data_IF_721780444961
#
_entry.id   IF_721780444961
#
_cell.length_a   1.000
_cell.length_b   1.000
_cell.length_c   1.000
_cell.angle_alpha   90.00
_cell.angle_beta   90.00
_cell.angle_gamma   90.00
#
_symmetry.space_group_name_H-M   'P 1'
#
loop_
_entity.id
_entity.type
_entity.pdbx_description
1 polymer ?
#
# COMPACT_ATOMS: atom_id res chain seq x y z
N UNK A 1 -2.29 -23.60 19.56
CA UNK A 1 -2.81 -22.96 18.21
C UNK A 1 -1.80 -22.06 17.78
N UNK A 2 -1.55 -22.13 16.27
CA UNK A 2 -0.75 -21.69 16.11
C UNK A 2 -1.18 -19.86 15.71
N UNK A 3 -0.31 -19.29 16.46
CA UNK A 3 -0.84 -17.64 16.12
C UNK A 3 0.20 -17.38 14.13
N UNK A 4 -1.05 -17.37 13.80
CA UNK A 4 -1.47 -16.97 12.28
C UNK A 4 -0.63 -15.71 12.21
N UNK A 5 0.81 -15.96 11.72
CA UNK A 5 1.03 -14.20 12.18
C UNK A 5 0.41 -13.68 11.22
N UNK A 6 -0.10 -12.56 10.68
CA UNK A 6 -1.31 -12.19 9.81
C UNK A 6 -1.10 -10.79 9.49
N UNK A 7 -0.33 -11.11 8.21
CA UNK A 7 0.29 -10.54 7.34
C UNK A 7 -0.09 -8.84 6.75
N UNK A 8 0.31 -8.08 6.65
CA UNK A 8 -0.09 -7.00 6.57
C UNK A 8 0.65 -7.23 4.83
N UNK A 9 1.11 -7.60 4.07
CA UNK A 9 1.56 -7.50 2.54
C UNK A 9 0.56 -7.48 1.50
N UNK A 10 -0.96 -8.24 1.54
CA UNK A 10 -1.73 -7.86 0.82
C UNK A 10 -1.88 -6.27 0.90
N UNK A 11 -2.53 -5.67 1.91
CA UNK A 11 -1.90 -3.95 1.81
C UNK A 11 -1.26 -3.61 1.28
N UNK A 12 0.22 -4.01 1.97
CA UNK A 12 1.62 -3.28 0.91
C UNK A 12 1.31 -3.68 -0.51
N UNK A 13 0.75 -4.70 -0.79
CA UNK A 13 0.45 -4.77 -2.93
C UNK A 13 -0.07 -4.05 -3.59
N UNK A 14 -1.62 -4.11 -2.36
CA UNK A 14 -2.28 -2.92 -2.50
C UNK A 14 -2.35 -1.34 -2.86
N UNK A 15 -1.80 -0.27 -1.73
CA UNK A 15 -0.93 0.47 -1.70
C UNK A 15 -0.43 0.55 -2.75
N UNK A 16 0.80 -0.09 -3.49
CA UNK A 16 1.74 -0.52 -4.24
C UNK A 16 1.37 -0.17 -5.90
N UNK A 17 0.41 -1.25 -6.11
CA UNK A 17 -0.86 -0.71 -7.30
C UNK A 17 -1.30 0.89 -7.06
N UNK A 18 -2.05 1.11 -6.52
CA UNK A 18 -2.16 2.71 -6.56
C UNK A 18 -0.80 3.93 -6.65
N UNK A 19 0.42 3.15 -5.90
CA UNK A 19 1.46 4.26 -6.15
C UNK A 19 2.09 4.27 -7.91
N UNK A 20 1.96 2.75 -8.46
CA UNK A 20 1.66 2.92 -9.69
C UNK A 20 1.56 3.29 -10.71
N UNK A 21 -0.22 3.49 -10.57
CA UNK A 21 -0.89 4.20 -11.09
C UNK A 21 -1.21 5.85 -10.37
N UNK A 22 -0.19 6.14 -10.03
CA UNK A 22 -0.10 7.62 -9.81
C UNK A 22 -0.97 8.05 -8.59
N UNK A 23 -1.64 6.84 -8.06
CA UNK A 23 -2.90 7.45 -6.97
C UNK A 23 -1.96 7.71 -5.07
N UNK A 24 -1.53 9.16 -5.31
CA UNK A 24 -0.82 8.76 -3.75
C UNK A 24 -1.94 8.97 -2.52
N UNK A 25 -3.19 9.54 -3.27
CA UNK A 25 -3.78 10.38 -1.91
C UNK A 25 -4.05 9.57 -0.21
N UNK A 26 -4.03 7.90 -0.70
CA UNK A 26 -4.16 7.16 0.55
C UNK A 26 -2.52 7.11 0.90
N UNK A 27 -1.95 6.97 -0.09
CA UNK A 27 -0.17 7.38 0.74
C UNK A 27 0.14 8.07 1.90
N UNK A 28 -0.19 9.49 1.14
CA UNK A 28 -0.02 11.06 1.61
C UNK A 28 -1.21 11.10 2.62
N UNK A 29 -1.66 10.62 3.20
CA UNK A 29 -2.80 10.30 4.18
C UNK A 29 -2.03 9.28 5.51
N UNK A 30 -2.03 8.09 4.84
CA UNK A 30 -1.12 7.27 5.85
C UNK A 30 0.24 7.65 6.26
N UNK A 31 0.92 8.93 5.48
CA UNK A 31 2.47 9.36 6.16
C UNK A 31 2.33 10.07 7.01
N UNK A 32 0.89 10.93 7.44
CA UNK A 32 0.75 12.02 8.03
C UNK A 32 -0.06 11.48 9.49
N UNK A 33 -0.23 9.92 9.73
CA UNK A 33 -0.76 9.26 10.63
C UNK A 33 0.68 9.84 12.20
N UNK A 34 0.18 10.01 13.03
CA UNK A 34 1.06 10.92 14.37
C UNK A 34 0.99 10.09 15.69
N UNK A 35 0.02 9.86 15.44
CA UNK A 35 -0.74 9.16 16.91
C UNK A 35 -1.61 8.47 17.07
N UNK A 36 -2.30 7.65 17.86
CA UNK A 36 -3.38 6.50 18.28
C UNK A 36 -4.58 7.21 18.72
N UNK A 37 -4.82 8.54 18.43
CA UNK A 37 -5.78 9.50 18.64
C UNK A 37 -7.53 9.37 17.48
N UNK A 38 -8.32 9.53 17.81
CA UNK A 38 -9.37 9.05 17.24
C UNK A 38 -9.09 10.31 15.96
N UNK A 39 -8.69 11.42 15.46
CA UNK A 39 -8.64 11.81 14.44
C UNK A 39 -7.70 11.17 13.60
N UNK A 40 -6.45 10.61 13.55
CA UNK A 40 -5.48 9.98 13.14
C UNK A 40 -5.83 8.37 13.01
N UNK A 41 -6.39 7.79 13.78
CA UNK A 41 -7.23 6.53 13.50
C UNK A 41 -8.30 6.44 12.50
N UNK A 42 -8.94 7.50 12.37
CA UNK A 42 -10.09 8.16 11.42
C UNK A 42 -9.61 8.16 9.69
N UNK A 43 -8.32 9.18 10.28
CA UNK A 43 -7.69 9.21 8.57
C UNK A 43 -6.90 8.21 8.29
N UNK A 44 -6.40 6.91 9.12
CA UNK A 44 -5.71 6.18 8.41
C UNK A 44 -6.79 5.00 8.19
N UNK A 45 -8.40 4.73 8.47
CA UNK A 45 -9.33 4.21 8.10
C UNK A 45 -9.80 5.24 6.54
N UNK A 46 -9.64 6.21 6.47
CA UNK A 46 -10.21 7.13 5.32
C UNK A 46 -9.05 6.75 4.11
N UNK A 47 -7.96 6.79 4.49
CA UNK A 47 -6.74 5.90 3.87
C UNK A 47 -7.00 4.74 3.01
N UNK A 48 -7.05 3.98 3.83
CA UNK A 48 -7.53 2.59 3.48
C UNK A 48 -8.93 2.30 2.92
N UNK A 49 -9.90 3.38 3.09
CA UNK A 49 -11.46 2.90 2.56
C UNK A 49 -11.24 3.75 0.94
N UNK A 50 -10.60 4.43 0.87
CA UNK A 50 -10.06 5.49 -0.40
C UNK A 50 -9.24 4.47 -1.36
N UNK A 51 -8.29 3.48 -0.54
CA UNK A 51 -7.42 2.93 -1.20
C UNK A 51 -8.16 1.22 -1.84
N UNK A 52 -8.97 0.83 -0.86
CA UNK A 52 -10.23 -0.17 -1.21
C UNK A 52 -10.82 -0.11 -2.15
N UNK A 53 -11.69 1.73 -2.58
CA UNK A 53 -12.58 2.17 -3.63
C UNK A 53 -12.04 1.75 -4.92
N UNK A 54 -10.67 3.04 -4.93
CA UNK A 54 -9.79 2.76 -5.69
C UNK A 54 -10.08 1.08 -6.79
N UNK A 55 -9.21 -0.04 -5.69
CA UNK A 55 -9.18 -1.16 -6.72
C UNK A 55 -10.25 -1.78 -7.02
N UNK A 56 -11.68 -1.56 -6.02
CA UNK A 56 -12.81 -1.83 -5.97
C UNK A 56 -13.34 -2.13 -7.78
N UNK A 57 -12.79 -0.85 -8.32
CA UNK A 57 -13.26 -0.42 -9.62
C UNK A 57 -12.58 -1.11 -10.70
N UNK A 58 -11.29 -2.19 -10.10
CA UNK A 58 -10.48 -3.01 -11.50
C UNK A 58 -10.92 -4.34 -11.88
N UNK A 59 -11.61 -4.61 -10.42
CA UNK A 59 -11.83 -6.06 -10.57
C UNK A 59 -11.06 -7.45 -10.20
N UNK A 60 -10.14 -6.85 -9.67
CA UNK A 60 -8.96 -7.74 -9.07
C UNK A 60 -9.02 -8.21 -7.89
N UNK A 61 -8.52 -8.94 -7.19
CA UNK A 61 -8.91 -10.35 -6.37
C UNK A 61 -7.53 -10.08 -5.65
N UNK A 62 -7.84 -9.64 -4.04
CA UNK A 62 -6.80 -9.54 -3.24
C UNK A 62 -6.67 -10.90 -1.82
N UNK A 63 -6.51 -11.92 -2.46
CA UNK A 63 -6.52 -12.93 -1.43
C UNK A 63 -6.03 -12.47 0.10
N UNK A 64 -6.93 -12.33 1.07
CA UNK A 64 -6.61 -11.90 2.57
C UNK A 64 -6.62 -10.65 2.83
N UNK A 65 -7.05 -9.75 2.16
CA UNK A 65 -7.16 -8.49 2.10
C UNK A 65 -7.36 -7.95 3.14
N UNK A 66 -9.23 -8.89 3.80
CA UNK A 66 -9.93 -8.14 5.06
C UNK A 66 -8.57 -8.25 6.31
N UNK A 67 -8.53 -10.09 6.71
CA UNK A 67 -7.53 -9.80 7.63
C UNK A 67 -6.49 -9.12 8.04
N UNK A 68 -5.82 -8.52 6.22
CA UNK A 68 -4.98 -7.91 6.31
C UNK A 68 -5.03 -6.23 6.77
N UNK A 69 -6.24 -5.73 6.32
CA UNK A 69 -7.11 -4.45 6.62
C UNK A 69 -6.65 -4.44 8.23
N UNK A 70 -7.53 -5.17 8.92
CA UNK A 70 -7.71 -5.18 10.44
C UNK A 70 -6.29 -5.11 10.90
N UNK A 71 -5.55 -6.64 10.24
CA UNK A 71 -4.04 -6.39 11.24
C UNK A 71 -3.21 -5.07 10.73
N UNK A 72 -3.41 -4.19 9.71
CA UNK A 72 -2.80 -3.03 9.74
C UNK A 72 -3.09 -2.13 10.70
N UNK A 73 -4.45 -1.82 10.69
CA UNK A 73 -5.15 -0.73 11.71
C UNK A 73 -5.06 -1.36 13.35
N UNK A 74 -4.83 -2.61 13.08
CA UNK A 74 -4.27 -2.57 14.94
C UNK A 74 -2.60 -2.73 14.72
N UNK A 75 -2.07 -2.84 14.19
CA UNK A 75 -0.45 -2.39 13.81
C UNK A 75 -0.20 -0.39 14.18
N UNK A 76 -1.27 0.11 13.50
CA UNK A 76 -1.21 1.18 13.34
C UNK A 76 -1.70 2.34 14.98
N UNK A 77 -2.81 1.27 15.37
CA UNK A 77 -3.45 1.40 16.84
C UNK A 77 -2.44 1.77 17.57
N UNK A 78 -1.95 0.20 17.46
CA UNK A 78 -0.53 0.10 18.40
C UNK A 78 0.78 1.18 18.43
N UNK A 79 0.79 1.33 17.25
CA UNK A 79 2.03 1.93 16.72
C UNK A 79 2.00 2.69 15.51
N UNK A 80 1.40 4.21 16.02
CA UNK A 80 1.38 4.81 14.66
C UNK A 80 2.13 5.14 13.56
N UNK A 81 3.03 5.42 14.04
CA UNK A 81 4.18 5.51 12.71
C UNK A 81 4.31 4.31 11.59
N UNK A 82 3.66 2.96 12.04
CA UNK A 82 3.62 2.18 11.17
C UNK A 82 2.51 2.52 9.79
N UNK A 83 1.83 3.39 9.93
CA UNK A 83 1.12 3.64 8.78
C UNK A 83 1.65 4.76 7.78
N UNK A 84 3.19 5.07 8.44
CA UNK A 84 4.54 5.72 7.55
C UNK A 84 4.86 4.98 7.01
N UNK A 85 5.17 4.08 8.01
CA UNK A 85 5.88 2.28 7.22
C UNK A 85 5.64 1.20 6.16
N UNK A 86 3.91 1.51 6.36
CA UNK A 86 3.28 0.45 5.06
C UNK A 86 3.16 1.55 3.76
N UNK A 87 3.23 3.55 3.81
CA UNK A 87 3.57 4.17 2.70
C UNK A 87 4.61 3.51 2.15
N UNK A 88 5.75 3.65 2.83
CA UNK A 88 6.99 3.44 2.50
C UNK A 88 7.07 2.02 2.46
N UNK A 89 6.99 1.27 2.41
CA UNK A 89 7.20 -0.07 1.91
C UNK A 89 6.49 -0.07 0.54
N UNK A 90 4.99 0.41 0.22
CA UNK A 90 4.26 0.28 -0.79
C UNK A 90 5.17 1.15 -2.06
N UNK A 91 5.66 2.16 -1.61
CA UNK A 91 6.18 3.41 -2.32
C UNK A 91 7.43 2.37 -2.81
N UNK A 92 8.27 2.08 -2.19
CA UNK A 92 10.00 1.18 -2.57
C UNK A 92 9.26 -0.36 -3.33
N UNK A 93 7.87 -0.76 -2.86
CA UNK A 93 7.45 -2.08 -3.57
C UNK A 93 7.36 -1.51 -5.04
N UNK A 94 6.47 -0.34 -5.02
CA UNK A 94 6.14 0.47 -6.73
C UNK A 94 7.13 0.61 -7.49
N UNK A 95 8.55 1.22 -6.68
CA UNK A 95 9.87 1.43 -7.52
C UNK A 95 10.34 0.32 -8.22
N UNK A 96 10.41 -1.14 -7.10
CA UNK A 96 11.01 -1.61 -7.88
C UNK A 96 10.39 -2.97 -8.60
N UNK A 97 8.84 -2.53 -8.26
CA UNK A 97 8.59 -4.01 -9.67
C UNK A 97 8.41 -3.21 -11.12
N UNK A 98 9.07 -2.01 -11.22
CA UNK A 98 9.19 -1.71 -12.94
C UNK A 98 10.74 -1.74 -13.42
N UNK A 99 11.55 -2.35 -13.06
CA UNK A 99 12.75 -3.21 -13.64
C UNK A 99 12.46 -4.07 -14.44
N UNK A 100 11.78 -3.85 -15.11
CA UNK A 100 11.61 -5.00 -16.97
C UNK A 100 11.25 -4.50 -17.73
N UNK A 101 11.27 -3.31 -17.85
CA UNK A 101 10.69 -2.66 -19.27
C UNK A 101 11.99 -1.27 -19.40
N UNK A 102 12.92 -1.69 -19.87
CA UNK A 102 14.32 -1.02 -20.06
C UNK A 102 15.63 -1.61 -20.33
N UNK A 103 15.71 -2.16 -21.02
CA UNK A 103 16.37 -3.00 -21.47
C UNK A 103 15.96 -3.75 -23.85
N UNK A 104 15.56 -3.03 -24.39
CA UNK A 104 15.32 -3.63 -25.62
C UNK A 104 15.03 -2.83 -26.73
N UNK A 105 15.32 -1.57 -26.39
CA UNK A 105 15.32 -0.30 -27.85
C UNK A 105 16.72 0.73 -27.52
N UNK A 106 18.08 -0.17 -28.17
CA UNK A 106 19.18 0.62 -29.10
C UNK A 106 20.15 -0.33 -29.42
N UNK A 107 19.72 -0.52 -30.16
CA UNK A 107 20.83 -0.55 -31.18
C UNK A 107 20.42 -1.08 -32.93
N UNK A 108 20.26 -0.42 -33.39
CA UNK A 108 21.65 1.06 -34.15
C UNK A 108 21.41 0.28 -35.81
N UNK A 109 20.52 1.14 -36.20
CA UNK A 109 20.35 0.90 -37.76
C UNK A 109 21.01 2.63 -37.72
N UNK A 110 22.43 2.60 -37.72
CA UNK A 110 23.33 3.67 -38.76
C UNK A 110 23.07 3.22 -40.15
N UNK A 111 22.84 4.41 -41.03
CA UNK A 111 23.06 4.69 -42.32
C UNK A 111 24.43 3.39 -43.20
#
# INVERSE_FOLDING_TARGET
>A
MSEKRISVEPVVELLAVLARDRFYGPLDMLSRVEDSDEFYMKMAREALYGALRYVSTEQEAYPGLEDSIESALDAIRKRPYFAKELALRALARAMSGEKKVGEERKEGQGE
#
